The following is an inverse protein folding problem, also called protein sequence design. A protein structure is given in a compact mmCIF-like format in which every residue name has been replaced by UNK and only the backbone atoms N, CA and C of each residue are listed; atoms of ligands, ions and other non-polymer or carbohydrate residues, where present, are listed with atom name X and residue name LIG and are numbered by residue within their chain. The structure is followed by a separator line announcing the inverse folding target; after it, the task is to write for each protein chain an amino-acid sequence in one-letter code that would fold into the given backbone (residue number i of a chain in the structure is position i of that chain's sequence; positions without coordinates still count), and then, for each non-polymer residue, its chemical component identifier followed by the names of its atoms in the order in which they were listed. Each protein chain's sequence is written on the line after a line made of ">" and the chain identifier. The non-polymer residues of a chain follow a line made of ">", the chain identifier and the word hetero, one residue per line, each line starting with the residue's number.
data_IF_676054371610
#
_entry.id   IF_676054371610
#
_cell.length_a   1.000
_cell.length_b   1.000
_cell.length_c   1.000
_cell.angle_alpha   90.00
_cell.angle_beta   90.00
_cell.angle_gamma   90.00
#
_symmetry.space_group_name_H-M   'P 1'
#
loop_
_entity.id
_entity.type
_entity.pdbx_description
1 polymer ?
#
# COMPACT_ATOMS: atom_id res chain seq x y z
N UNK A 1 -22.97 -13.29 5.88
CA UNK A 1 -21.78 -14.15 6.08
C UNK A 1 -20.75 -13.58 5.64
N UNK A 2 -20.34 -12.37 5.20
CA UNK A 2 -19.98 -11.72 4.41
C UNK A 2 -18.22 -11.75 5.02
N UNK A 3 -18.36 -11.83 6.26
CA UNK A 3 -16.71 -10.99 6.99
C UNK A 3 -15.30 -12.23 6.90
N UNK A 4 -15.51 -13.33 6.67
CA UNK A 4 -14.64 -14.31 6.20
C UNK A 4 -13.85 -14.37 5.16
N UNK A 5 -14.43 -14.02 4.32
CA UNK A 5 -13.46 -14.11 2.85
C UNK A 5 -13.02 -12.63 3.42
N UNK A 6 -13.51 -11.41 3.50
CA UNK A 6 -12.52 -10.61 3.45
C UNK A 6 -11.50 -10.32 4.16
N UNK A 7 -11.36 -11.07 5.20
CA UNK A 7 -9.96 -11.59 6.03
C UNK A 7 -9.42 -12.49 5.49
N UNK A 8 -9.76 -13.33 4.64
CA UNK A 8 -8.81 -13.74 3.74
C UNK A 8 -7.65 -13.95 2.70
N UNK A 9 -8.81 -12.94 2.18
CA UNK A 9 -8.24 -11.75 0.68
C UNK A 9 -7.19 -11.04 1.33
N UNK A 10 -6.76 -10.70 2.25
CA UNK A 10 -6.01 -9.77 2.92
C UNK A 10 -4.72 -10.56 3.68
N UNK A 11 -5.55 -11.53 4.55
CA UNK A 11 -4.45 -12.83 4.77
C UNK A 11 -3.71 -13.35 3.40
N UNK A 12 -4.24 -13.46 2.55
CA UNK A 12 -3.34 -14.24 1.10
C UNK A 12 -2.28 -12.94 1.05
N UNK A 13 -2.96 -11.69 0.24
CA UNK A 13 -2.28 -10.70 -0.25
C UNK A 13 -0.68 -10.69 1.04
N UNK A 14 -0.90 -10.58 2.59
CA UNK A 14 0.33 -10.33 3.20
C UNK A 14 0.93 -11.69 3.46
N UNK A 15 0.38 -13.39 2.82
CA UNK A 15 1.36 -14.15 3.04
C UNK A 15 1.80 -14.16 1.57
N UNK A 16 1.33 -13.31 0.73
CA UNK A 16 1.96 -13.29 -0.84
C UNK A 16 3.04 -12.56 -0.37
N UNK A 17 2.97 -11.45 0.00
CA UNK A 17 3.68 -9.94 -0.07
C UNK A 17 5.19 -10.79 1.27
N UNK A 18 4.80 -11.15 1.93
CA UNK A 18 5.80 -11.51 2.77
C UNK A 18 6.18 -13.16 2.64
N UNK A 19 5.75 -13.84 1.64
CA UNK A 19 6.47 -14.89 1.04
C UNK A 19 7.65 -14.37 0.20
N UNK A 20 7.25 -13.00 -0.72
CA UNK A 20 8.18 -12.59 -1.70
C UNK A 20 9.43 -11.95 -0.73
N UNK A 21 9.13 -11.62 0.30
CA UNK A 21 10.10 -10.95 1.25
C UNK A 21 11.27 -11.92 1.89
N UNK A 22 11.30 -13.13 1.79
CA UNK A 22 12.40 -14.21 2.41
C UNK A 22 12.43 -15.46 1.22
N UNK A 23 12.12 -15.04 -0.02
CA UNK A 23 13.01 -15.44 -0.86
C UNK A 23 13.55 -14.64 -1.97
N UNK A 24 14.61 -14.13 -1.83
CA UNK A 24 15.89 -13.37 -2.64
C UNK A 24 15.29 -11.86 -2.67
N UNK A 25 16.37 -10.73 -2.53
CA UNK A 25 15.82 -9.43 -3.16
C UNK A 25 15.32 -9.04 -4.37
N UNK A 26 15.58 -9.92 -5.21
CA UNK A 26 15.23 -9.96 -6.68
C UNK A 26 13.53 -10.18 -6.73
N UNK A 27 12.95 -10.51 -5.97
CA UNK A 27 11.64 -10.68 -6.30
C UNK A 27 10.63 -9.66 -5.91
N UNK A 28 10.65 -8.75 -4.49
CA UNK A 28 9.91 -7.44 -4.30
C UNK A 28 9.94 -6.25 -5.84
N UNK A 29 11.33 -6.14 -6.32
CA UNK A 29 11.92 -5.72 -7.66
C UNK A 29 10.42 -5.93 -8.72
N UNK A 30 10.59 -7.35 -9.11
CA UNK A 30 9.21 -7.97 -10.06
C UNK A 30 7.78 -7.14 -9.41
N UNK A 31 7.39 -7.32 -8.70
CA UNK A 31 5.95 -6.84 -8.04
C UNK A 31 5.88 -4.84 -8.16
N UNK A 32 6.85 -4.38 -8.12
CA UNK A 32 7.44 -2.99 -8.25
C UNK A 32 6.56 -2.67 -9.82
N UNK A 33 8.01 -3.62 -9.94
CA UNK A 33 7.74 -3.70 -11.66
C UNK A 33 6.79 -4.33 -12.61
N UNK A 34 6.09 -4.65 -12.35
CA UNK A 34 4.24 -5.23 -12.56
C UNK A 34 3.36 -4.17 -12.05
N UNK A 35 3.56 -3.35 -11.00
CA UNK A 35 2.89 -2.48 -10.72
C UNK A 35 3.07 -1.22 -11.74
N UNK A 36 4.02 -1.25 -12.32
CA UNK A 36 4.29 0.25 -13.22
C UNK A 36 5.23 0.99 -12.29
N UNK A 37 5.34 1.26 -11.30
CA UNK A 37 6.53 1.74 -10.56
C UNK A 37 7.91 2.04 -10.51
N UNK A 38 8.31 1.40 -11.15
CA UNK A 38 10.13 1.44 -11.83
C UNK A 38 10.10 2.02 -13.56
N UNK A 39 10.76 3.48 -12.87
CA UNK A 39 11.15 4.07 -14.08
C UNK A 39 12.80 3.66 -14.45
N UNK A 40 13.05 3.64 -15.65
CA UNK A 40 13.82 2.86 -16.66
C UNK A 40 15.39 3.87 -16.07
N UNK A 41 16.20 2.82 -15.67
CA UNK A 41 17.65 3.69 -15.33
C UNK A 41 17.61 3.79 -13.47
N UNK A 42 16.48 3.90 -13.17
CA UNK A 42 16.49 4.68 -11.55
C UNK A 42 15.94 3.48 -10.64
N UNK A 43 16.49 3.70 -9.23
CA UNK A 43 16.11 2.94 -8.59
C UNK A 43 14.98 2.01 -8.26
N UNK A 44 14.31 0.86 -7.59
CA UNK A 44 13.55 0.51 -7.59
C UNK A 44 12.41 0.90 -6.09
N UNK A 45 11.63 1.36 -5.94
CA UNK A 45 11.01 1.44 -4.88
C UNK A 45 11.24 0.72 -3.78
N UNK A 46 11.16 0.35 -2.51
CA UNK A 46 11.85 -0.53 -1.90
C UNK A 46 10.71 -1.16 -0.26
N UNK A 47 10.10 -1.64 -0.18
CA UNK A 47 9.22 -2.18 0.56
C UNK A 47 9.74 -2.15 1.87
N UNK A 48 9.35 -1.25 3.01
CA UNK A 48 9.87 -0.47 4.40
C UNK A 48 9.21 -2.15 5.25
N UNK A 49 7.76 -1.11 5.39
CA UNK A 49 6.97 -1.59 6.55
C UNK A 49 5.80 -2.64 6.21
N UNK A 50 4.81 -2.96 6.47
CA UNK A 50 3.76 -3.24 6.13
C UNK A 50 2.98 -2.84 7.40
N UNK A 51 1.95 -2.48 6.78
CA UNK A 51 0.16 -2.06 8.45
C UNK A 51 -0.95 -3.03 8.19
N UNK A 52 -1.40 -3.42 9.26
CA UNK A 52 -2.45 -3.76 9.00
C UNK A 52 -3.01 -3.36 9.63
N UNK A 53 -4.48 -3.14 9.48
CA UNK A 53 -5.91 -2.37 10.03
C UNK A 53 -7.20 -2.93 10.12
N UNK A 54 -7.91 -3.26 11.01
CA UNK A 54 -9.45 -3.50 11.20
C UNK A 54 -9.85 -2.93 12.19
N UNK A 55 -10.73 -1.70 10.53
CA UNK A 55 -11.58 -0.63 11.37
C UNK A 55 -12.83 -1.06 11.04
N UNK A 56 -13.65 -1.05 12.37
CA UNK A 56 -15.38 -1.34 11.99
C UNK A 56 -15.72 -2.40 11.38
N UNK A 57 -15.00 -3.84 11.11
CA UNK A 57 -15.30 -4.93 10.06
C UNK A 57 -14.67 -4.51 8.60
N UNK A 58 -14.27 -3.50 8.72
CA UNK A 58 -13.65 -3.39 7.06
C UNK A 58 -11.82 -3.61 7.70
N UNK A 59 -11.20 -4.54 6.61
CA UNK A 59 -9.53 -4.54 6.50
C UNK A 59 -8.88 -4.00 5.91
N UNK A 60 -8.07 -3.19 6.17
CA UNK A 60 -7.15 -2.50 5.42
C UNK A 60 -5.78 -2.68 5.40
N UNK A 61 -5.31 -2.81 4.54
CA UNK A 61 -3.45 -3.22 4.64
C UNK A 61 -2.82 -2.65 3.63
N UNK A 62 -1.74 -1.88 4.41
CA UNK A 62 -1.11 -0.60 3.85
C UNK A 62 0.27 -1.31 3.77
N UNK A 63 1.06 -1.10 2.23
CA UNK A 63 2.42 -1.51 2.53
C UNK A 63 2.91 -0.27 2.44
N UNK A 64 3.75 -0.02 3.16
CA UNK A 64 5.04 1.13 2.79
C UNK A 64 6.04 1.09 2.50
N UNK A 65 6.32 1.46 0.94
CA UNK A 65 7.27 1.66 0.25
C UNK A 65 8.14 2.94 0.54
N UNK A 66 9.70 3.44 0.75
CA UNK A 66 10.23 4.22 0.28
C UNK A 66 10.66 3.89 -1.29
N UNK A 67 10.44 5.36 -1.73
CA UNK A 67 10.56 5.70 -3.19
C UNK A 67 11.09 7.10 -3.37
N UNK A 68 12.54 6.89 -3.51
CA UNK A 68 13.32 7.58 -3.66
C UNK A 68 13.27 8.52 -5.07
N UNK A 69 13.47 7.92 -6.02
CA UNK A 69 13.43 8.17 -7.21
C UNK A 69 11.81 8.63 -7.95
N UNK A 70 11.19 7.26 -7.62
CA UNK A 70 9.62 7.62 -8.06
C UNK A 70 9.00 8.55 -7.53
N UNK A 71 8.11 9.40 -8.14
CA UNK A 71 7.38 10.58 -7.61
C UNK A 71 5.95 10.43 -6.53
N UNK A 72 5.58 10.82 -5.88
CA UNK A 72 4.19 10.54 -5.61
C UNK A 72 3.19 10.30 -6.41
N UNK A 73 3.21 11.56 -7.28
CA UNK A 73 2.12 11.25 -8.55
C UNK A 73 2.12 10.16 -9.32
N UNK A 74 3.16 9.66 -9.74
CA UNK A 74 3.62 8.29 -9.90
C UNK A 74 2.47 6.88 -9.54
N UNK A 75 2.73 7.12 -7.87
CA UNK A 75 1.89 6.34 -7.33
C UNK A 75 0.67 6.33 -7.77
N UNK A 76 0.33 7.79 -7.42
CA UNK A 76 -1.14 7.61 -7.14
C UNK A 76 -1.70 8.23 -8.73
N UNK A 77 -1.21 7.74 -9.88
CA UNK A 77 -1.89 7.72 -11.02
C UNK A 77 -3.07 7.18 -10.80
N UNK A 78 -4.28 7.10 -11.61
CA UNK A 78 -5.38 6.49 -11.63
C UNK A 78 -5.07 5.67 -12.44
N UNK A 79 -4.48 5.40 -13.92
CA UNK A 79 -4.18 4.25 -14.64
C UNK A 79 -3.33 2.99 -13.48
N UNK A 80 -2.88 3.77 -12.49
CA UNK A 80 -1.99 2.65 -11.47
C UNK A 80 -2.56 2.26 -10.31
N UNK A 81 -2.99 3.23 -9.82
CA UNK A 81 -4.43 2.69 -8.84
C UNK A 81 -4.72 1.31 -9.12
N UNK A 82 -5.60 1.59 -10.30
CA UNK A 82 -6.80 0.62 -10.98
C UNK A 82 -5.46 -0.92 -11.02
N UNK A 83 -4.42 -0.66 -11.74
CA UNK A 83 -3.47 -1.91 -11.38
C UNK A 83 -3.01 -2.43 -10.31
N UNK A 84 -3.57 -1.54 -9.21
CA UNK A 84 -3.08 -2.33 -7.88
C UNK A 84 -4.07 -3.26 -7.65
N UNK A 85 -5.48 -2.56 -7.82
CA UNK A 85 -6.85 -3.39 -7.57
C UNK A 85 -6.26 -4.46 -8.45
N UNK A 86 -6.36 -4.66 -9.88
CA UNK A 86 -6.16 -5.63 -10.49
C UNK A 86 -5.24 -6.84 -10.20
N UNK A 87 -4.19 -6.31 -9.72
CA UNK A 87 -2.96 -7.27 -9.16
C UNK A 87 -3.37 -7.64 -8.13
N UNK A 88 -4.06 -7.02 -7.05
CA UNK A 88 -4.27 -7.60 -5.71
C UNK A 88 -5.10 -8.52 -5.65
N UNK A 89 -6.20 -8.30 -6.76
CA UNK A 89 -7.48 -9.23 -7.08
C UNK A 89 -8.75 -8.34 -7.12
N UNK A 90 -9.62 -8.72 -7.07
CA UNK A 90 -11.29 -8.52 -7.55
C UNK A 90 -11.49 -8.06 -5.82
N UNK A 91 -12.50 -7.27 -5.60
CA UNK A 91 -12.99 -7.15 -4.42
C UNK A 91 -12.25 -6.39 -3.34
N UNK A 92 -11.02 -5.47 -3.91
CA UNK A 92 -10.17 -4.88 -2.64
C UNK A 92 -10.18 -3.28 -3.61
N UNK A 93 -9.93 -2.41 -2.50
CA UNK A 93 -9.80 -0.83 -3.39
C UNK A 93 -8.14 -0.32 -3.04
N UNK A 94 -7.84 -0.14 -3.64
CA UNK A 94 -6.14 0.42 -4.00
C UNK A 94 -6.21 2.49 -3.58
N UNK A 95 -5.94 2.44 -2.83
CA UNK A 95 -5.04 3.83 -2.36
C UNK A 95 -3.41 4.04 -2.26
N UNK A 96 -3.32 5.21 -3.04
CA UNK A 96 -2.22 5.89 -2.16
C UNK A 96 -1.78 6.58 -1.23
N UNK A 97 -0.80 6.91 -0.55
CA UNK A 97 -1.00 7.74 0.80
C UNK A 97 0.30 8.54 0.90
N UNK A 98 0.92 9.26 1.40
CA UNK A 98 1.82 10.17 1.25
C UNK A 98 2.42 9.68 2.86
N UNK A 99 3.26 8.90 3.38
CA UNK A 99 3.41 8.47 5.08
C UNK A 99 4.18 9.26 5.50
N UNK A 100 5.78 9.59 4.35
CA UNK A 100 6.53 10.45 5.15
C UNK A 100 7.07 11.17 3.71
N UNK A 101 7.28 12.86 3.56
CA UNK A 101 7.54 13.87 2.71
C UNK A 101 9.25 13.28 2.73
N UNK A 102 10.06 13.06 3.89
CA UNK A 102 11.46 13.57 4.03
C UNK A 102 12.26 12.44 3.68
N UNK A 103 11.67 11.27 4.43
CA UNK A 103 11.74 10.09 3.97
C UNK A 103 11.46 9.53 2.81
N UNK A 104 10.79 10.01 2.03
CA UNK A 104 10.00 9.93 0.42
C UNK A 104 9.53 8.25 0.76
N UNK A 105 8.89 8.00 1.96
CA UNK A 105 8.22 7.34 1.92
C UNK A 105 6.05 6.92 1.62
N UNK A 106 6.05 5.83 0.44
CA UNK A 106 4.53 6.07 0.58
C UNK A 106 4.13 5.13 0.52
N UNK A 107 2.94 4.95 1.10
CA UNK A 107 2.32 3.34 1.24
C UNK A 107 0.88 3.38 -0.12
N UNK A 108 0.42 1.79 -0.38
CA UNK A 108 -0.14 1.64 -1.19
C UNK A 108 -1.69 1.07 0.49
N UNK A 109 -2.29 1.90 0.17
CA UNK A 109 -3.52 1.22 1.34
C UNK A 109 -4.52 0.10 0.46
N UNK A 110 -4.61 -0.86 0.64
CA UNK A 110 -5.70 -1.81 0.21
C UNK A 110 -6.87 -2.16 1.31
N UNK A 111 -7.96 -1.57 0.65
CA UNK A 111 -9.25 -1.90 1.43
C UNK A 111 -9.88 -3.28 1.05
N UNK A 112 -10.53 -3.55 1.91
CA UNK A 112 -11.79 -4.99 1.33
C UNK A 112 -13.14 -3.92 1.64
N UNK A 113 -14.32 -4.38 0.74
CA UNK A 113 -15.32 -3.37 1.08
C UNK A 113 -15.70 -2.62 -0.03
N UNK A 114 -17.10 -3.01 -0.55
CA UNK A 114 -17.26 -1.34 -1.67
C UNK A 114 -16.87 -0.43 -1.31
N UNK A 115 -15.93 0.10 -1.59
CA UNK A 115 -15.48 2.23 -2.19
C UNK A 115 -16.29 2.54 -1.25
N UNK A 116 -15.96 3.08 0.24
CA UNK A 116 -16.96 3.50 1.13
C UNK A 116 -15.87 5.05 0.58
N UNK A 117 -17.19 5.58 -0.17
CA UNK A 117 -16.72 7.06 -0.24
C UNK A 117 -16.26 7.88 0.86
N UNK A 118 -15.37 8.42 0.46
CA UNK A 118 -14.94 9.64 1.01
C UNK A 118 -14.66 9.37 3.15
N UNK A 119 -13.75 9.21 3.70
CA UNK A 119 -13.52 9.60 4.87
C UNK A 119 -12.51 10.30 4.92
N UNK A 120 -12.30 11.99 4.94
CA UNK A 120 -11.22 12.77 5.06
C UNK A 120 -10.31 12.05 6.24
N UNK A 121 -9.00 11.68 6.52
CA UNK A 121 -8.03 11.77 7.18
C UNK A 121 -7.48 13.33 7.64
N UNK A 122 -8.55 14.34 7.72
CA UNK A 122 -8.02 15.79 8.74
C UNK A 122 -7.51 15.02 9.80
N UNK A 123 -6.15 15.13 10.21
CA UNK A 123 -5.50 16.42 11.24
C UNK A 123 -6.23 15.49 12.68
N UNK A 124 -5.30 15.75 13.54
CA UNK A 124 -3.90 16.33 13.97
C UNK A 124 -3.51 15.46 15.44
N UNK A 125 -2.96 16.70 15.85
CA UNK A 125 -2.74 16.78 17.30
C UNK A 125 -2.05 15.44 18.23
N UNK A 126 -1.20 15.37 19.13
CA UNK A 126 -0.34 16.61 19.55
C UNK A 126 0.67 15.79 20.55
N UNK A 127 1.93 16.64 21.16
CA UNK A 127 2.37 16.64 22.32
C UNK A 127 4.03 15.53 22.53
N UNK A 128 4.71 16.56 23.19
CA UNK A 128 4.64 17.43 23.25
C UNK A 128 6.44 17.49 24.23
N UNK A 129 6.26 18.88 25.36
CA UNK A 129 7.62 18.85 26.10
C UNK A 129 8.91 19.29 25.48
N UNK A 130 9.02 20.53 26.18
CA UNK A 130 9.22 21.75 27.33
C UNK A 130 10.26 22.34 27.35
N UNK A 131 10.44 23.59 27.72
CA UNK A 131 11.27 24.30 28.50
C UNK A 131 11.47 25.72 27.58
#
# INVERSE_FOLDING_TARGET
>A
MFDKCQTDTIAKIKQDVTRHRYGDEAHLDTTVKKLGLVIPGKAYPQLKELREENTDGQLSFSMVFQSLETPYKMWADPARVKKYETFFGPGVSAECVKVDADQRLVAIKLTTGAKKEEVGGGSVEDGGVSA
#
